data_IF_756997061603
#
_entry.id   IF_756997061603
#
_cell.length_a   1.000
_cell.length_b   1.000
_cell.length_c   1.000
_cell.angle_alpha   90.00
_cell.angle_beta   90.00
_cell.angle_gamma   90.00
#
_symmetry.space_group_name_H-M   'P 1'
#
loop_
_entity.id
_entity.type
_entity.pdbx_description
1 polymer ?
#
# COMPACT_ATOMS: atom_id res chain seq x y z
N UNK A 1 -2.34 30.99 0.03
CA UNK A 1 -3.51 29.70 -0.78
C UNK A 1 -1.95 28.38 -1.67
N UNK A 2 -1.97 27.42 -1.46
CA UNK A 2 -1.05 26.64 -1.88
C UNK A 2 -1.69 25.65 -2.98
N UNK A 3 -1.31 26.27 -4.23
CA UNK A 3 -1.51 25.69 -5.68
C UNK A 3 -0.88 24.30 -5.52
N UNK A 4 -1.47 22.89 -5.68
CA UNK A 4 -0.96 21.99 -6.13
C UNK A 4 -2.05 21.73 -7.46
N UNK A 5 -1.16 21.00 -8.42
CA UNK A 5 -1.45 20.61 -9.47
C UNK A 5 -2.79 18.97 -9.32
N UNK A 6 -3.29 18.71 -10.18
CA UNK A 6 -3.40 17.16 -10.16
C UNK A 6 -2.77 16.20 -10.44
N UNK A 7 -2.48 15.20 -9.90
CA UNK A 7 -1.38 14.24 -9.83
C UNK A 7 -0.20 14.64 -9.04
N UNK A 8 -0.42 15.98 -8.52
CA UNK A 8 0.89 16.48 -7.69
C UNK A 8 0.91 16.27 -6.17
N UNK A 9 2.09 16.80 -5.54
CA UNK A 9 2.00 16.57 -4.24
C UNK A 9 2.65 17.83 -3.78
N UNK A 10 1.98 18.55 -2.34
CA UNK A 10 2.85 19.45 -2.04
C UNK A 10 2.96 19.56 -0.54
N UNK A 11 4.42 19.86 0.43
CA UNK A 11 3.79 19.29 1.60
C UNK A 11 4.01 20.79 2.26
N UNK A 12 3.35 20.95 3.42
CA UNK A 12 3.13 22.05 4.51
C UNK A 12 3.36 20.75 5.99
N UNK A 13 3.65 21.35 6.99
CA UNK A 13 3.58 21.14 8.47
C UNK A 13 1.67 20.92 8.62
N UNK A 14 1.75 20.26 9.53
CA UNK A 14 0.40 19.57 10.20
C UNK A 14 -0.10 21.31 10.81
N UNK A 15 -0.96 21.36 10.96
CA UNK A 15 -1.82 22.78 11.70
C UNK A 15 -3.39 22.54 11.79
N UNK A 16 -3.78 23.18 13.24
CA UNK A 16 -5.06 23.14 13.53
C UNK A 16 -5.07 21.87 14.31
N UNK A 17 -6.01 20.97 14.69
CA UNK A 17 -6.21 19.70 14.90
C UNK A 17 -5.71 18.77 14.79
N UNK A 18 -5.17 18.35 13.84
CA UNK A 18 -4.29 17.22 13.34
C UNK A 18 -2.85 17.22 13.35
N UNK A 19 -1.75 18.76 14.13
CA UNK A 19 -0.64 18.59 14.89
C UNK A 19 -1.01 17.76 15.80
N UNK A 20 -1.92 17.40 16.32
CA UNK A 20 -1.73 15.96 18.25
C UNK A 20 -1.52 14.42 17.47
N UNK A 21 -1.84 14.09 15.73
CA UNK A 21 -1.78 13.33 15.14
C UNK A 21 -0.58 12.96 13.99
N UNK A 22 -0.04 13.97 13.81
CA UNK A 22 0.11 14.36 12.19
C UNK A 22 1.20 15.40 12.08
N UNK A 23 2.86 14.71 12.10
CA UNK A 23 4.06 16.39 11.45
C UNK A 23 3.37 17.04 10.47
N UNK A 24 3.49 16.02 9.09
CA UNK A 24 3.37 16.81 8.45
C UNK A 24 2.05 16.68 7.16
N UNK A 25 1.55 17.11 6.32
CA UNK A 25 0.31 17.24 5.38
C UNK A 25 1.30 16.74 3.90
N UNK A 26 0.44 16.16 3.46
CA UNK A 26 0.79 15.80 2.14
C UNK A 26 -0.49 16.70 1.32
N UNK A 27 -0.61 17.65 0.49
CA UNK A 27 -1.69 17.99 -0.16
C UNK A 27 -1.73 17.12 -1.38
N UNK A 28 -2.62 16.55 -1.93
CA UNK A 28 -2.72 16.04 -3.51
C UNK A 28 -3.70 16.68 -3.76
N UNK A 29 -4.59 16.74 -5.20
CA UNK A 29 -5.26 16.75 -5.63
C UNK A 29 -5.82 15.38 -6.69
N UNK A 30 -6.58 14.45 -5.83
CA UNK A 30 -7.36 13.62 -7.09
C UNK A 30 -7.91 13.77 -7.97
N UNK A 31 -7.80 13.15 -9.29
CA UNK A 31 -8.93 13.70 -10.41
C UNK A 31 -9.89 13.10 -10.31
N UNK A 32 -11.22 13.70 -11.06
CA UNK A 32 -12.44 13.23 -10.73
C UNK A 32 -12.56 12.63 -12.08
N UNK A 33 -13.40 11.02 -11.53
CA UNK A 33 -13.40 9.61 -12.54
C UNK A 33 -13.65 9.79 -13.72
N UNK A 34 -14.56 11.14 -14.20
CA UNK A 34 -14.60 11.77 -15.77
C UNK A 34 -13.65 11.79 -16.18
N UNK A 35 -12.83 12.23 -15.70
CA UNK A 35 -11.11 12.52 -16.60
C UNK A 35 -11.04 11.68 -17.11
N UNK A 36 -10.46 12.05 -18.40
CA UNK A 36 -9.86 10.68 -19.76
C UNK A 36 -8.53 9.79 -18.65
N UNK A 37 -8.12 10.63 -17.65
CA UNK A 37 -6.61 10.52 -17.73
C UNK A 37 -6.84 10.37 -15.79
N UNK A 38 -7.67 10.16 -15.17
CA UNK A 38 -8.03 9.67 -13.79
C UNK A 38 -7.55 8.78 -13.29
N UNK A 39 -6.93 7.43 -14.02
CA UNK A 39 -6.50 6.63 -13.21
C UNK A 39 -4.72 6.90 -13.13
N UNK A 40 -4.39 7.35 -14.75
CA UNK A 40 -2.87 7.76 -14.28
C UNK A 40 -2.33 8.95 -13.36
N UNK A 41 -3.71 10.05 -13.48
CA UNK A 41 -3.30 11.34 -12.33
C UNK A 41 -3.51 10.79 -10.99
N UNK A 42 -4.26 9.51 -10.80
CA UNK A 42 -4.58 9.11 -9.32
C UNK A 42 -3.47 8.07 -9.01
N UNK A 43 -2.87 7.67 -10.02
CA UNK A 43 -1.19 6.75 -9.73
C UNK A 43 -0.36 7.76 -9.11
N UNK A 44 -0.41 8.76 -9.85
CA UNK A 44 0.52 10.69 -10.03
C UNK A 44 0.21 11.14 -8.52
N UNK A 45 -1.33 10.92 -7.72
CA UNK A 45 -1.34 11.10 -6.54
C UNK A 45 -0.54 10.63 -5.03
N UNK A 46 -0.89 8.86 -5.78
CA UNK A 46 0.05 8.26 -4.67
C UNK A 46 1.35 8.17 -4.77
N UNK A 47 1.91 8.14 -6.19
CA UNK A 47 3.66 8.07 -6.55
C UNK A 47 4.39 9.22 -6.25
N UNK A 48 3.26 10.26 -6.01
CA UNK A 48 4.65 11.80 -6.10
C UNK A 48 4.32 12.08 -4.62
N UNK A 49 3.64 11.48 -3.36
CA UNK A 49 2.67 11.62 -2.65
C UNK A 49 4.26 10.78 -1.58
N UNK A 50 4.36 9.22 -2.25
CA UNK A 50 5.34 8.46 -1.35
C UNK A 50 7.01 8.79 -1.33
N UNK A 51 7.16 9.22 -3.09
CA UNK A 51 8.52 10.24 -3.22
C UNK A 51 8.67 11.08 -2.65
N UNK A 52 7.77 12.21 -2.09
CA UNK A 52 7.74 12.87 -0.99
C UNK A 52 8.23 12.92 0.17
N UNK A 53 7.22 11.32 0.80
CA UNK A 53 7.21 11.29 1.88
C UNK A 53 8.70 10.73 2.68
N UNK A 54 9.28 9.77 1.51
CA UNK A 54 10.64 9.62 1.20
C UNK A 54 11.88 10.55 1.72
N UNK A 55 11.34 11.38 0.42
CA UNK A 55 12.38 12.82 0.31
C UNK A 55 12.70 13.48 1.96
N UNK A 56 11.44 13.13 2.61
CA UNK A 56 11.46 14.19 3.78
C UNK A 56 11.85 12.99 4.94
N UNK A 57 12.27 12.19 4.54
CA UNK A 57 12.63 10.33 5.60
C UNK A 57 11.63 10.37 6.52
N UNK A 58 10.21 10.29 6.28
CA UNK A 58 9.09 9.93 7.21
C UNK A 58 9.24 8.19 7.19
N UNK A 59 8.78 7.63 8.45
CA UNK A 59 8.69 6.50 8.48
C UNK A 59 6.91 5.78 8.47
N UNK A 60 6.80 6.99 8.48
CA UNK A 60 5.12 6.38 7.88
C UNK A 60 4.55 7.22 7.29
N UNK A 61 3.25 7.04 6.45
CA UNK A 61 2.76 7.98 5.31
C UNK A 61 1.43 7.32 5.57
N UNK A 62 0.25 7.57 5.84
CA UNK A 62 -1.13 7.29 5.70
C UNK A 62 -2.29 7.98 4.72
N UNK A 63 -2.51 7.21 3.63
CA UNK A 63 -3.41 7.60 2.77
C UNK A 63 -4.62 7.11 3.48
N UNK A 64 -6.03 8.36 2.54
CA UNK A 64 -7.57 7.80 2.29
C UNK A 64 -7.35 7.35 1.05
N UNK A 65 -8.58 6.58 0.79
CA UNK A 65 -8.76 6.22 -0.14
C UNK A 65 -9.08 6.97 -1.08
N UNK A 66 -7.99 7.68 -1.91
CA UNK A 66 -8.25 8.75 -2.93
C UNK A 66 -8.83 7.82 -4.19
N UNK A 67 -9.50 9.24 -4.54
CA UNK A 67 -10.49 8.90 -5.81
C UNK A 67 -11.89 8.68 -5.58
N UNK A 68 -12.06 7.99 -4.75
CA UNK A 68 -13.24 7.43 -4.14
C UNK A 68 -14.66 8.32 -3.58
N UNK A 69 -15.46 8.04 -3.27
CA UNK A 69 -16.62 9.31 -2.89
C UNK A 69 -16.55 10.63 -3.53
N UNK A 70 -16.46 11.56 -3.44
CA UNK A 70 -16.84 12.81 -4.26
C UNK A 70 -15.75 12.95 -5.24
N UNK A 71 -14.99 12.26 -5.76
CA UNK A 71 -14.43 12.55 -6.94
C UNK A 71 -15.02 11.45 -7.52
N UNK A 72 -15.62 10.41 -7.44
CA UNK A 72 -16.68 9.72 -8.23
C UNK A 72 -15.86 7.91 -8.52
N UNK A 73 -15.15 7.86 -8.67
CA UNK A 73 -14.30 6.37 -8.67
C UNK A 73 -15.30 5.65 -7.37
N UNK A 74 -15.20 4.38 -8.31
CA UNK A 74 -16.56 3.26 -7.19
C UNK A 74 -14.53 2.87 -5.93
N UNK A 75 -15.40 2.65 -4.69
CA UNK A 75 -14.23 2.37 -3.91
C UNK A 75 -13.44 1.02 -4.53
N UNK A 76 -13.67 0.25 -5.56
CA UNK A 76 -12.88 -1.01 -5.94
C UNK A 76 -12.25 -0.19 -6.77
N UNK A 77 -12.40 0.54 -7.54
CA UNK A 77 -11.96 1.21 -8.79
C UNK A 77 -10.70 1.71 -8.29
N UNK A 78 -10.88 3.29 -7.20
CA UNK A 78 -9.66 3.28 -6.26
C UNK A 78 -8.88 2.34 -5.53
N UNK A 79 -9.39 1.29 -5.10
CA UNK A 79 -8.49 0.58 -4.19
C UNK A 79 -7.78 -0.26 -5.37
N UNK A 80 -8.26 -0.78 -6.58
CA UNK A 80 -7.36 -1.43 -7.25
C UNK A 80 -5.51 -0.45 -7.93
N UNK A 81 -6.36 0.99 -8.24
CA UNK A 81 -5.45 2.30 -8.50
C UNK A 81 -4.27 2.25 -7.57
N UNK A 82 -5.01 2.55 -6.22
CA UNK A 82 -3.91 2.40 -4.77
C UNK A 82 -3.02 1.64 -5.20
N UNK A 83 -3.40 0.34 -4.63
CA UNK A 83 -2.88 -1.01 -4.52
C UNK A 83 -1.54 -1.03 -5.43
N UNK A 84 -2.21 -1.12 -6.70
CA UNK A 84 -1.20 -1.35 -7.79
C UNK A 84 -0.17 -0.10 -8.11
N UNK A 85 -0.43 1.20 -7.76
CA UNK A 85 0.49 2.10 -7.55
C UNK A 85 1.51 2.12 -6.30
N UNK A 86 1.38 1.75 -4.71
CA UNK A 86 2.15 1.71 -3.84
C UNK A 86 2.91 0.72 -4.67
N UNK A 87 2.28 -0.87 -4.50
CA UNK A 87 3.23 -2.25 -5.02
C UNK A 87 4.28 -1.52 -6.25
N UNK A 88 3.94 -1.13 -7.13
CA UNK A 88 4.74 -0.78 -7.83
C UNK A 88 5.81 0.31 -7.58
N UNK A 89 5.80 1.15 -6.39
CA UNK A 89 6.94 2.13 -6.11
C UNK A 89 7.40 1.40 -5.44
N UNK A 90 7.05 0.57 -4.59
CA UNK A 90 7.78 -0.58 -3.85
C UNK A 90 8.92 -0.97 -4.30
N UNK A 91 8.51 -1.86 -5.28
CA UNK A 91 9.76 -2.71 -6.64
C UNK A 91 10.17 -1.84 -7.14
N UNK A 92 10.12 -0.62 -7.48
CA UNK A 92 10.87 0.12 -8.04
C UNK A 92 12.13 0.80 -7.47
N UNK A 93 11.85 0.96 -6.19
CA UNK A 93 12.71 1.57 -5.02
C UNK A 93 13.56 0.58 -4.55
N UNK A 94 13.36 -0.94 -4.89
CA UNK A 94 14.19 -1.63 -4.55
C UNK A 94 15.31 -2.04 -5.34
N UNK A 95 15.40 -1.69 -6.64
CA UNK A 95 15.83 -1.90 -8.10
C UNK A 95 17.27 -0.59 -8.07
N UNK A 96 17.06 0.27 -7.43
CA UNK A 96 17.70 1.71 -7.53
C UNK A 96 19.24 1.73 -6.43
N UNK A 97 19.70 0.37 -6.48
CA UNK A 97 20.35 0.74 -5.55
C UNK A 97 21.82 0.41 -5.37
N UNK A 98 22.87 1.41 -5.15
CA UNK A 98 24.41 1.34 -5.26
C UNK A 98 24.57 -0.02 -4.22
N UNK A 99 25.84 -1.16 -4.51
CA UNK A 99 25.72 -2.19 -4.04
C UNK A 99 26.54 -2.02 -2.69
N UNK A 100 27.27 -0.55 -2.15
CA UNK A 100 28.18 -0.62 -1.24
C UNK A 100 27.27 0.85 0.14
N UNK A 101 26.67 0.11 1.51
CA UNK A 101 26.77 0.48 2.68
C UNK A 101 25.80 0.21 3.58
N UNK A 102 26.24 -0.72 4.15
CA UNK A 102 25.39 -0.88 5.40
C UNK A 102 24.37 0.03 6.26
N UNK A 103 23.95 1.12 5.72
CA UNK A 103 22.63 2.09 6.19
C UNK A 103 21.56 1.48 6.33
N UNK A 104 21.51 1.17 8.04
CA UNK A 104 20.25 0.71 8.83
C UNK A 104 18.81 1.56 7.93
N UNK A 105 18.25 0.81 7.05
CA UNK A 105 16.90 0.47 6.54
C UNK A 105 16.10 1.09 6.83
N UNK A 106 15.95 2.80 6.69
CA UNK A 106 14.29 3.14 7.07
C UNK A 106 13.22 3.35 5.80
N UNK A 107 12.32 2.07 6.25
CA UNK A 107 11.63 1.85 5.38
C UNK A 107 10.75 2.70 5.48
N UNK A 108 9.40 3.22 4.47
CA UNK A 108 8.41 3.57 4.76
C UNK A 108 7.08 2.71 5.00
N UNK A 109 6.15 3.03 6.18
CA UNK A 109 5.09 2.12 6.65
C UNK A 109 3.80 2.52 6.06
N UNK A 110 3.13 2.18 5.31
CA UNK A 110 1.86 3.23 4.45
C UNK A 110 0.31 2.36 5.25
N UNK A 111 0.21 3.34 5.27
CA UNK A 111 -1.34 2.95 6.22
C UNK A 111 -2.34 3.34 5.15
N UNK A 112 -3.55 2.98 5.41
CA UNK A 112 -4.76 3.29 5.14
C UNK A 112 -5.54 3.34 5.60
N UNK A 113 -6.84 4.74 5.54
CA UNK A 113 -7.74 4.91 6.37
C UNK A 113 -9.03 4.79 5.41
N UNK A 114 -10.14 4.39 6.38
CA UNK A 114 -11.28 4.22 6.01
C UNK A 114 -11.99 4.29 6.98
N UNK A 115 -13.53 4.89 6.40
CA UNK A 115 -14.63 5.67 7.09
C UNK A 115 -15.57 4.78 7.13
N UNK A 116 -15.40 3.78 5.95
CA UNK A 116 -16.38 2.94 6.04
C UNK A 116 -15.95 1.47 5.67
N UNK A 117 -16.46 0.26 6.44
CA UNK A 117 -16.01 -1.29 6.91
C UNK A 117 -15.81 -1.99 5.03
N UNK A 118 -17.27 -1.46 4.52
CA UNK A 118 -16.96 -1.94 3.43
C UNK A 118 -15.86 -1.67 2.33
N UNK A 119 -15.58 -0.18 2.31
CA UNK A 119 -14.27 0.15 1.10
C UNK A 119 -13.38 -0.50 1.85
N UNK A 120 -13.41 -0.85 3.01
CA UNK A 120 -11.72 -1.48 3.79
C UNK A 120 -11.77 -2.43 3.33
N UNK A 121 -13.20 -3.64 3.14
CA UNK A 121 -13.05 -5.10 2.96
C UNK A 121 -12.52 -5.15 1.54
N UNK A 122 -13.28 -3.88 0.35
CA UNK A 122 -13.06 -4.04 -1.05
C UNK A 122 -11.54 -3.42 -1.16
N UNK A 123 -10.65 -2.90 -0.37
CA UNK A 123 -8.99 -2.47 -0.07
C UNK A 123 -8.77 -3.61 -0.11
N UNK A 124 -8.60 -4.48 0.95
CA UNK A 124 -8.06 -5.86 1.47
C UNK A 124 -8.21 -6.60 0.23
N UNK A 125 -9.60 -6.82 -0.26
CA UNK A 125 -10.03 -8.14 -1.82
C UNK A 125 -8.78 -7.88 -2.67
N UNK A 126 -8.10 -6.58 -2.94
CA UNK A 126 -7.51 -5.86 -3.74
C UNK A 126 -5.99 -6.11 -3.65
N UNK A 127 -5.71 -5.86 -2.58
CA UNK A 127 -4.08 -6.17 -2.07
C UNK A 127 -3.76 -7.74 -2.32
N UNK A 128 -5.33 -8.72 -1.35
CA UNK A 128 -4.66 -10.42 -1.74
C UNK A 128 -4.53 -10.33 -2.88
N UNK A 129 -5.63 -9.82 -4.39
CA UNK A 129 -5.16 -10.05 -5.27
C UNK A 129 -4.38 -9.92 -6.07
N UNK A 130 -3.49 -8.56 -5.65
CA UNK A 130 -2.38 -8.29 -5.97
C UNK A 130 -1.11 -9.08 -5.45
N UNK A 131 -1.02 -9.62 -4.66
CA UNK A 131 -0.12 -10.38 -3.83
C UNK A 131 -0.07 -11.97 -4.44
N UNK A 132 -1.37 -12.50 -4.79
CA UNK A 132 -1.79 -13.39 -5.37
C UNK A 132 -1.32 -13.64 -7.04
N UNK A 133 -1.22 -12.00 -7.11
CA UNK A 133 -0.41 -12.24 -9.19
C UNK A 133 1.01 -12.09 -8.95
N UNK A 134 1.54 -11.88 -7.64
CA UNK A 134 3.34 -11.73 -7.62
C UNK A 134 3.84 -13.00 -8.00
N UNK A 135 2.89 -13.93 -7.15
CA UNK A 135 3.62 -15.45 -6.36
C UNK A 135 2.93 -15.88 -7.57
N UNK A 136 2.51 -15.82 -8.76
CA UNK A 136 2.39 -16.55 -10.01
C UNK A 136 3.78 -16.62 -11.32
N UNK A 137 4.35 -15.39 -10.86
CA UNK A 137 5.44 -15.04 -11.53
C UNK A 137 6.40 -15.22 -11.73
N UNK A 138 7.22 -16.47 -10.96
CA UNK A 138 8.05 -17.38 -10.78
C UNK A 138 7.78 -18.98 -11.56
N UNK A 139 7.44 -18.72 -12.85
CA UNK A 139 6.81 -19.57 -14.01
C UNK A 139 7.96 -19.79 -15.40
N UNK A 140 9.44 -20.09 -14.80
CA UNK A 140 9.82 -20.38 -15.84
C UNK A 140 10.08 -21.50 -16.67
N UNK A 141 9.57 -20.87 -17.70
CA UNK A 141 9.68 -21.94 -19.34
C UNK A 141 10.83 -22.68 -18.79
N UNK A 142 10.97 -24.26 -18.44
CA UNK A 142 11.10 -25.52 -18.72
C UNK A 142 11.05 -26.66 -19.90
N UNK A 143 11.19 -26.11 -20.74
CA UNK A 143 10.59 -27.33 -21.63
C UNK A 143 11.88 -28.47 -21.41
N UNK A 144 11.81 -29.76 -20.96
CA UNK A 144 11.79 -30.53 -22.03
C UNK A 144 11.17 -31.93 -20.47
N UNK A 145 10.82 -33.07 -21.23
CA UNK A 145 11.46 -34.49 -21.04
C UNK A 145 10.54 -35.19 -20.03
N UNK A 146 9.44 -36.15 -20.81
CA UNK A 146 9.22 -37.80 -20.35
C UNK A 146 9.70 -38.43 -18.81
N UNK A 147 8.88 -38.58 -18.55
CA UNK A 147 8.49 -39.98 -17.43
C UNK A 147 7.89 -40.50 -16.40
N UNK A 148 7.16 -40.78 -15.82
CA UNK A 148 6.81 -41.61 -14.90
C UNK A 148 7.65 -41.81 -13.61
N UNK A 149 6.96 -41.81 -12.38
CA UNK A 149 6.61 -42.40 -11.05
C UNK A 149 5.81 -42.17 -10.14
N UNK A 150 5.04 -43.34 -9.49
CA UNK A 150 4.19 -43.31 -8.79
C UNK A 150 3.95 -43.03 -6.97
N UNK A 151 3.18 -42.47 -6.72
CA UNK A 151 3.69 -41.78 -5.07
C UNK A 151 3.53 -43.00 -3.85
N UNK A 152 4.35 -42.99 -3.34
CA UNK A 152 4.44 -43.65 -1.57
C UNK A 152 4.66 -42.75 -0.73
N UNK A 153 3.43 -42.78 0.23
CA UNK A 153 3.20 -42.70 1.77
C UNK A 153 4.52 -41.46 2.50
N UNK A 154 3.54 -40.44 3.05
CA UNK A 154 3.79 -40.34 4.56
C UNK A 154 5.35 -39.82 4.73
N UNK A 155 5.72 -38.26 4.52
CA UNK A 155 6.28 -37.91 5.81
C UNK A 155 5.98 -36.59 6.48
N UNK A 156 5.66 -36.06 7.25
CA UNK A 156 5.55 -34.97 8.07
C UNK A 156 6.76 -34.14 7.92
N UNK A 157 6.95 -33.02 7.41
CA UNK A 157 8.26 -32.44 7.16
C UNK A 157 7.68 -31.15 7.78
N UNK A 158 8.38 -30.59 9.02
CA UNK A 158 8.47 -29.15 9.23
C UNK A 158 9.65 -28.70 8.48
N UNK A 159 9.09 -28.05 7.34
CA UNK A 159 10.14 -26.93 6.73
C UNK A 159 10.01 -25.83 6.62
N UNK A 160 10.57 -25.16 7.92
CA UNK A 160 11.26 -23.77 8.34
C UNK A 160 12.23 -23.81 7.37
N UNK A 161 12.30 -23.28 5.94
CA UNK A 161 13.50 -22.50 5.55
C UNK A 161 13.47 -21.10 5.10
N UNK A 162 14.50 -20.55 5.12
CA UNK A 162 14.22 -18.84 5.14
C UNK A 162 13.56 -18.25 3.43
N UNK A 163 12.93 -16.87 3.45
CA UNK A 163 13.61 -15.75 2.49
C UNK A 163 14.76 -15.03 3.35
N UNK A 164 15.20 -14.83 2.84
CA UNK A 164 16.32 -13.51 2.96
C UNK A 164 16.38 -12.38 2.02
N UNK A 165 15.61 -12.59 1.60
CA UNK A 165 16.04 -11.38 0.48
C UNK A 165 14.23 -10.59 0.13
N UNK A 166 13.49 -10.51 0.27
CA UNK A 166 12.40 -9.58 0.14
C UNK A 166 11.78 -9.25 1.43
N UNK A 167 11.99 -8.09 1.68
CA UNK A 167 11.45 -6.95 2.53
C UNK A 167 10.16 -6.26 1.78
N UNK A 168 8.89 -7.07 2.58
CA UNK A 168 7.91 -6.08 3.12
C UNK A 168 7.08 -6.68 3.85
N UNK A 169 6.13 -6.68 5.13
CA UNK A 169 5.44 -7.24 5.94
C UNK A 169 5.08 -6.13 7.12
N UNK A 170 4.54 -5.63 6.55
CA UNK A 170 3.38 -4.99 7.25
C UNK A 170 2.65 -4.26 6.58
N UNK A 171 1.15 -4.14 6.22
CA UNK A 171 0.42 -3.14 5.86
C UNK A 171 -0.81 -3.58 7.04
N UNK A 172 -0.52 -1.86 7.59
CA UNK A 172 -1.39 -1.90 9.08
C UNK A 172 -2.76 -0.88 8.95
N UNK A 173 -3.80 -1.52 8.30
CA UNK A 173 -5.20 -0.71 8.77
C UNK A 173 -5.58 -0.75 10.14
N UNK A 174 -5.57 0.93 10.03
CA UNK A 174 -6.12 1.86 11.54
C UNK A 174 -7.32 2.33 11.60
N UNK A 175 -8.53 1.92 11.58
CA UNK A 175 -9.60 2.75 11.57
C UNK A 175 -9.44 3.82 12.32
N UNK A 176 -9.71 4.70 11.75
CA UNK A 176 -10.08 6.43 12.25
C UNK A 176 -11.45 6.36 12.62
N UNK A 177 -11.06 6.66 14.35
CA UNK A 177 -12.63 6.82 15.25
C UNK A 177 -12.32 8.39 15.33
N UNK A 178 -13.39 9.08 14.83
CA UNK A 178 -13.72 10.84 15.33
C UNK A 178 -13.79 10.50 17.05
N UNK A 179 -12.97 10.79 17.80
CA UNK A 179 -12.85 10.70 19.40
C UNK A 179 -13.65 12.02 19.52
N UNK A 180 -15.62 11.74 19.65
CA UNK A 180 -15.98 12.15 21.09
C UNK A 180 -17.03 11.01 21.18
N UNK A 181 -17.18 11.07 22.82
CA UNK A 181 -17.95 10.84 23.02
C UNK A 181 -16.88 9.03 24.46
N UNK A 182 -17.04 9.07 25.39
CA UNK A 182 -16.65 8.37 26.14
C UNK A 182 -17.13 7.23 26.43
N UNK A 183 -15.97 6.15 26.66
CA UNK A 183 -16.21 5.27 27.92
C UNK A 183 -16.93 3.81 26.60
N UNK A 184 -15.89 3.04 26.78
CA UNK A 184 -15.61 1.47 26.96
C UNK A 184 -15.96 0.62 25.51
N UNK A 185 -14.76 -0.27 25.26
CA UNK A 185 -14.76 -1.68 25.12
C UNK A 185 -14.85 -1.64 23.23
N UNK A 186 -13.21 -2.22 23.15
CA UNK A 186 -14.11 -3.33 22.58
C UNK A 186 -13.66 -3.21 20.89
N UNK A 187 -12.50 -3.58 19.73
CA UNK A 187 -12.91 -3.32 18.04
C UNK A 187 -11.25 -3.22 18.34
N UNK A 188 -10.42 -4.19 18.41
CA UNK A 188 -9.25 -4.65 17.63
C UNK A 188 -9.23 -5.35 16.30
N UNK A 189 -9.64 -4.51 14.88
CA UNK A 189 -9.62 -5.61 13.74
C UNK A 189 -7.94 -4.81 13.10
N UNK A 190 -7.36 -6.15 13.30
CA UNK A 190 -6.23 -6.38 12.85
C UNK A 190 -6.27 -7.21 11.81
N UNK A 191 -6.05 -7.03 10.58
CA UNK A 191 -5.82 -7.73 9.49
C UNK A 191 -4.45 -8.38 8.84
N UNK A 192 -3.68 -9.14 9.49
CA UNK A 192 -2.44 -10.08 9.55
C UNK A 192 -2.40 -10.82 7.47
N UNK A 193 -2.45 -10.16 7.00
CA UNK A 193 -1.90 -11.12 5.41
C UNK A 193 -0.49 -11.83 5.63
N UNK A 194 -0.67 -13.07 5.49
CA UNK A 194 0.36 -14.06 5.52
C UNK A 194 1.40 -14.10 4.64
#
# INVERSE_FOLDING_TARGET
>A
MVRCHVGSTVHTPATGSLVHSYTHLLHTVPPFRASPSWEQDLTACYTTSLAKAMSLSLSVLAFPLLGAGARGASAQDAARVAVQAVSAFATQSAHHRPTGLLSKRRGLCVRFGFLDLGDCAVFLDEVEKNLLSCSSGVGGSRSRGHQNQTPTERESEQRQHPDPQGVWRRVEVEEIRDSDEDGSSGGSCAAIAH
#
